data_IF_948576240409
#
_entry.id   IF_948576240409
#
_cell.length_a   1.000
_cell.length_b   1.000
_cell.length_c   1.000
_cell.angle_alpha   90.00
_cell.angle_beta   90.00
_cell.angle_gamma   90.00
#
_symmetry.space_group_name_H-M   'P 1'
#
loop_
_entity.id
_entity.type
_entity.pdbx_description
1 polymer ?
#
# COMPACT_ATOMS: atom_id res chain seq x y z
N UNK A 1 -18.48 -3.80 -2.46
CA UNK A 1 -19.06 -3.64 -3.31
C UNK A 1 -17.19 -3.85 -3.90
N UNK A 2 -17.34 -5.00 -4.99
CA UNK A 2 -16.15 -5.21 -6.03
C UNK A 2 -16.30 -3.97 -6.97
N UNK A 3 -16.50 -2.55 -7.06
CA UNK A 3 -16.65 -1.55 -8.09
C UNK A 3 -15.45 -1.21 -8.88
N UNK A 4 -14.63 -2.02 -8.66
CA UNK A 4 -13.32 -1.73 -9.37
C UNK A 4 -12.88 -1.58 -10.93
N UNK A 5 -14.04 -2.35 -11.17
CA UNK A 5 -13.90 -3.08 -12.83
C UNK A 5 -14.37 -1.55 -13.97
N UNK A 6 -14.82 -0.38 -12.93
CA UNK A 6 -15.65 0.91 -13.85
C UNK A 6 -14.29 2.05 -14.40
N UNK A 7 -13.33 1.74 -13.88
CA UNK A 7 -12.33 2.77 -14.25
C UNK A 7 -12.64 4.13 -13.55
N UNK A 8 -13.11 4.16 -12.82
CA UNK A 8 -13.72 5.59 -12.47
C UNK A 8 -12.11 6.88 -12.06
N UNK A 9 -12.34 8.01 -12.10
CA UNK A 9 -11.30 8.77 -11.89
C UNK A 9 -12.21 9.91 -11.39
N UNK A 10 -11.03 9.81 -10.24
CA UNK A 10 -11.06 10.72 -8.55
C UNK A 10 -9.86 11.49 -8.65
N UNK A 11 -9.46 12.16 -9.27
CA UNK A 11 -8.50 13.06 -9.05
C UNK A 11 -8.65 13.96 -7.89
N UNK A 12 -9.76 14.66 -8.12
CA UNK A 12 -10.32 15.57 -7.49
C UNK A 12 -10.12 15.56 -6.12
N UNK A 13 -10.14 14.11 -5.50
CA UNK A 13 -9.92 13.83 -3.84
C UNK A 13 -8.24 13.42 -3.73
N UNK A 14 -8.50 13.58 -2.57
CA UNK A 14 -6.39 14.35 -1.75
C UNK A 14 -6.99 13.31 -0.36
N UNK A 15 -7.52 12.31 0.06
CA UNK A 15 -8.14 11.70 1.20
C UNK A 15 -8.47 10.32 0.47
N UNK A 16 -7.83 9.29 1.29
CA UNK A 16 -8.93 7.95 0.74
C UNK A 16 -8.88 6.63 2.25
N UNK A 17 -9.83 6.67 2.40
CA UNK A 17 -10.24 5.88 3.45
C UNK A 17 -10.76 4.35 2.85
N UNK A 18 -10.14 3.35 3.39
CA UNK A 18 -9.90 1.98 3.46
C UNK A 18 -10.68 1.12 5.02
N UNK A 19 -11.59 0.94 4.77
CA UNK A 19 -12.49 1.06 5.65
C UNK A 19 -12.35 -0.86 6.28
N UNK A 20 -12.35 -1.70 5.24
CA UNK A 20 -12.25 -2.97 5.60
C UNK A 20 -10.93 -3.15 4.22
N UNK A 21 -10.27 -4.21 4.89
CA UNK A 21 -9.06 -4.56 4.32
C UNK A 21 -9.32 -6.07 3.10
N UNK A 22 -9.02 -5.58 1.98
CA UNK A 22 -9.60 -7.01 0.86
C UNK A 22 -7.92 -7.90 1.23
N UNK A 23 -8.82 -9.25 1.14
CA UNK A 23 -7.63 -10.35 0.91
C UNK A 23 -6.91 -9.88 -0.02
N UNK A 24 -7.26 -9.75 -1.69
CA UNK A 24 -5.94 -9.36 -2.20
C UNK A 24 -5.97 -7.88 -2.43
N UNK A 25 -4.53 -8.33 -1.95
CA UNK A 25 -3.90 -6.30 -1.57
C UNK A 25 -4.00 -5.52 -2.97
N UNK A 26 -4.25 -6.15 -4.39
CA UNK A 26 -4.41 -5.41 -5.68
C UNK A 26 -5.87 -4.70 -5.56
N UNK A 27 -6.62 -5.34 -4.67
CA UNK A 27 -8.29 -4.37 -5.15
C UNK A 27 -7.78 -2.83 -4.13
N UNK A 28 -7.11 -3.37 -3.07
CA UNK A 28 -6.92 -2.28 -2.34
C UNK A 28 -5.70 -0.77 -2.96
N UNK A 29 -5.04 -1.49 -3.79
CA UNK A 29 -3.89 -0.82 -4.37
C UNK A 29 -4.73 -0.07 -5.91
N UNK A 30 -5.54 -0.71 -6.25
CA UNK A 30 -6.36 -0.25 -7.37
C UNK A 30 -7.71 0.70 -6.89
N UNK A 31 -7.54 0.50 -5.76
CA UNK A 31 -8.88 1.84 -5.23
C UNK A 31 -8.05 3.06 -4.84
N UNK A 32 -6.61 2.93 -4.40
CA UNK A 32 -6.02 3.79 -4.17
C UNK A 32 -5.50 4.93 -4.90
N UNK A 33 -5.26 3.81 -5.97
CA UNK A 33 -4.81 4.64 -7.90
C UNK A 33 -5.90 5.17 -8.18
N UNK A 34 -7.28 5.07 -7.64
CA UNK A 34 -8.35 6.40 -8.53
C UNK A 34 -7.96 7.63 -8.11
N UNK A 35 -7.79 7.79 -6.59
CA UNK A 35 -7.05 9.30 -6.59
C UNK A 35 -5.97 9.99 -6.46
N UNK A 36 -4.61 8.49 -6.12
CA UNK A 36 -3.21 8.67 -6.66
C UNK A 36 -2.95 7.84 -8.22
N UNK A 37 -3.46 9.37 -9.51
CA UNK A 37 -3.40 9.07 -10.53
C UNK A 37 -3.18 10.10 -11.30
N UNK A 38 -2.29 10.20 -12.58
CA UNK A 38 -1.88 11.26 -13.25
C UNK A 38 -2.64 12.26 -13.40
N UNK A 39 -2.58 13.49 -13.01
CA UNK A 39 -3.28 14.55 -13.29
C UNK A 39 -3.52 15.03 -11.74
N UNK A 40 -3.80 13.91 -10.45
CA UNK A 40 -3.59 14.75 -8.92
C UNK A 40 -2.39 15.55 -9.04
N UNK A 41 -2.81 17.03 -7.92
CA UNK A 41 -1.48 18.06 -7.60
C UNK A 41 -1.05 17.87 -6.05
N UNK A 42 -2.50 17.21 -5.65
CA UNK A 42 -2.48 17.46 -4.18
C UNK A 42 -1.71 16.35 -3.48
N UNK A 43 -1.30 15.87 -2.42
CA UNK A 43 -0.54 14.50 -1.35
C UNK A 43 -1.23 13.65 -1.51
N UNK A 44 -1.65 12.70 -1.74
CA UNK A 44 -2.92 11.46 -1.86
C UNK A 44 -2.52 11.04 -0.30
N UNK A 45 -3.59 10.93 0.59
CA UNK A 45 -3.53 10.34 1.78
C UNK A 45 -4.23 9.03 1.75
N UNK A 46 -3.86 8.17 2.22
CA UNK A 46 -4.28 7.00 2.55
C UNK A 46 -4.66 6.34 4.09
N UNK A 47 -5.60 6.46 4.63
CA UNK A 47 -6.08 5.89 5.30
C UNK A 47 -6.49 5.03 6.14
N UNK A 48 -6.04 3.34 6.35
CA UNK A 48 -6.40 2.24 6.54
C UNK A 48 -7.48 2.07 7.74
N UNK A 49 -8.09 1.77 8.30
CA UNK A 49 -8.77 1.26 9.13
C UNK A 49 -8.77 -0.11 9.86
N UNK A 50 -8.18 -0.07 11.07
CA UNK A 50 -8.40 -1.69 11.53
C UNK A 50 -8.30 -1.98 13.16
N UNK A 51 -9.07 -2.98 13.50
CA UNK A 51 -9.66 -3.35 14.81
C UNK A 51 -8.70 -3.97 15.55
N UNK A 52 -8.36 -3.20 16.49
CA UNK A 52 -7.17 -4.33 17.28
C UNK A 52 -7.61 -5.17 17.97
N UNK A 53 -6.62 -6.72 17.89
CA UNK A 53 -6.87 -7.76 18.64
C UNK A 53 -8.34 -8.30 17.69
N UNK A 54 -8.46 -8.36 16.41
CA UNK A 54 -10.00 -9.10 15.16
C UNK A 54 -8.91 -9.63 14.72
N UNK A 55 -9.64 -10.72 13.98
CA UNK A 55 -9.54 -11.24 12.86
C UNK A 55 -8.92 -10.35 11.44
N UNK A 56 -9.00 -8.99 11.58
CA UNK A 56 -8.47 -8.21 10.22
C UNK A 56 -6.80 -8.28 10.60
N UNK A 57 -6.60 -8.02 11.69
CA UNK A 57 -5.00 -8.30 11.82
C UNK A 57 -4.30 -9.79 10.70
N UNK A 58 -5.15 -10.35 10.88
CA UNK A 58 -4.88 -11.97 10.01
C UNK A 58 -4.78 -11.42 8.95
N UNK A 59 -6.22 -10.66 8.30
CA UNK A 59 -6.54 -10.69 7.18
C UNK A 59 -5.24 -9.89 6.41
N UNK A 60 -4.53 -8.39 7.18
CA UNK A 60 -3.91 -7.71 6.69
C UNK A 60 -3.17 -8.22 6.80
N UNK A 61 -2.33 -8.95 7.48
CA UNK A 61 -0.95 -9.62 7.32
C UNK A 61 -0.95 -10.80 6.35
N UNK A 62 -1.63 -11.18 6.04
CA UNK A 62 -1.79 -12.35 4.68
C UNK A 62 -1.92 -11.13 3.33
N UNK A 63 -2.59 -10.23 3.14
CA UNK A 63 -3.14 -9.62 2.43
C UNK A 63 -1.35 -8.79 1.45
N UNK A 64 -0.73 -8.75 3.25
CA UNK A 64 1.30 -7.73 3.23
C UNK A 64 2.14 -8.84 2.45
N UNK A 65 1.67 -10.31 2.69
CA UNK A 65 2.83 -10.91 2.54
C UNK A 65 2.21 -11.33 1.25
N UNK A 66 1.33 -11.67 1.24
CA UNK A 66 1.34 -11.56 -0.75
C UNK A 66 1.80 -10.81 -1.52
N UNK A 67 1.42 -9.30 -1.42
CA UNK A 67 2.20 -8.01 -1.95
C UNK A 67 3.48 -8.28 -1.85
N UNK A 68 4.04 -8.91 -0.76
CA UNK A 68 5.82 -9.07 -0.95
C UNK A 68 6.02 -10.32 -1.55
N UNK A 69 5.64 -11.50 -1.46
CA UNK A 69 5.47 -12.53 -3.04
C UNK A 69 5.46 -12.06 -3.99
N UNK A 70 3.91 -11.08 -4.78
CA UNK A 70 4.12 -10.25 -5.91
C UNK A 70 5.12 -9.81 -6.20
N UNK A 71 5.51 -9.35 -5.60
CA UNK A 71 6.79 -7.91 -5.68
C UNK A 71 8.10 -8.61 -5.99
N UNK A 72 8.47 -10.13 -5.17
CA UNK A 72 9.53 -10.44 -4.84
C UNK A 72 9.38 -11.93 -6.92
N UNK A 73 8.18 -11.30 -7.20
CA UNK A 73 8.10 -12.64 -8.17
C UNK A 73 7.92 -11.90 -9.56
N UNK A 74 7.31 -10.15 -9.30
CA UNK A 74 8.21 -9.25 -10.43
C UNK A 74 9.17 -8.46 -10.71
N UNK A 75 9.72 -8.50 -9.87
CA UNK A 75 11.44 -8.45 -9.95
C UNK A 75 11.97 -9.63 -10.22
N UNK A 76 11.86 -10.52 -9.82
CA UNK A 76 12.34 -11.80 -10.83
C UNK A 76 11.73 -12.09 -12.01
N UNK A 77 10.44 -11.25 -12.62
CA UNK A 77 10.30 -11.26 -14.12
C UNK A 77 10.78 -10.43 -15.22
N UNK A 78 10.77 -9.42 -14.45
CA UNK A 78 11.81 -8.68 -15.10
C UNK A 78 13.51 -8.21 -15.29
N UNK A 79 14.03 -9.16 -15.95
CA UNK A 79 15.29 -9.63 -16.59
C UNK A 79 15.41 -9.01 -17.93
N UNK A 80 15.35 -7.41 -17.70
CA UNK A 80 15.65 -6.95 -18.96
C UNK A 80 17.45 -7.11 -19.05
N UNK A 81 17.85 -7.23 -20.11
CA UNK A 81 19.42 -7.48 -20.83
C UNK A 81 20.56 -6.97 -20.93
N UNK A 82 20.44 -5.90 -20.01
CA UNK A 82 20.88 -4.36 -19.19
C UNK A 82 21.39 -4.87 -18.40
N UNK A 83 20.67 -5.14 -17.44
CA UNK A 83 21.23 -5.47 -15.31
C UNK A 83 21.94 -6.73 -15.41
N UNK A 84 22.86 -6.17 -14.27
CA UNK A 84 24.00 -7.00 -14.74
C UNK A 84 23.28 -8.38 -13.38
N UNK A 85 24.10 -9.56 -13.50
CA UNK A 85 23.74 -10.72 -12.70
C UNK A 85 23.83 -9.77 -10.96
N UNK A 86 24.84 -8.89 -10.59
CA UNK A 86 24.92 -8.43 -9.61
C UNK A 86 24.16 -7.29 -8.72
N UNK A 87 24.23 -6.52 -9.96
CA UNK A 87 22.80 -5.69 -9.38
C UNK A 87 21.32 -6.15 -9.34
N UNK A 88 20.77 -7.53 -9.80
CA UNK A 88 19.60 -7.72 -9.43
C UNK A 88 19.65 -8.97 -8.02
N UNK A 89 21.10 -9.41 -7.84
CA UNK A 89 21.38 -9.76 -6.53
C UNK A 89 21.34 -8.77 -5.33
N UNK A 90 21.90 -7.28 -5.64
CA UNK A 90 21.56 -6.45 -4.43
C UNK A 90 20.42 -5.72 -4.59
N UNK A 91 19.49 -5.52 -5.36
CA UNK A 91 18.27 -5.67 -5.51
C UNK A 91 17.19 -6.28 -4.96
N UNK A 92 17.69 -7.81 -5.01
CA UNK A 92 16.82 -8.37 -4.46
C UNK A 92 16.98 -8.15 -2.96
N UNK A 93 18.05 -8.63 -2.57
CA UNK A 93 18.25 -8.76 -1.21
C UNK A 93 18.01 -6.52 -0.46
N UNK A 94 18.05 -6.09 -1.05
CA UNK A 94 16.75 -4.74 -0.62
C UNK A 94 15.81 -4.77 -0.34
N UNK A 95 15.15 -5.55 -1.03
CA UNK A 95 13.54 -5.81 -1.09
C UNK A 95 13.33 -6.51 -0.21
N UNK A 96 14.31 -8.27 0.06
CA UNK A 96 14.06 -8.67 1.10
C UNK A 96 14.18 -8.45 2.46
N UNK A 97 15.30 -7.49 2.61
CA UNK A 97 14.81 -6.51 3.88
C UNK A 97 13.84 -6.24 4.51
N UNK A 98 13.67 -5.27 3.65
CA UNK A 98 12.31 -4.23 3.70
C UNK A 98 11.20 -5.10 4.54
N UNK A 99 10.91 -6.21 3.72
CA UNK A 99 9.56 -6.86 4.13
C UNK A 99 9.78 -7.74 5.38
N UNK A 100 11.14 -8.08 6.27
CA UNK A 100 11.30 -8.38 7.61
C UNK A 100 10.57 -7.19 8.47
N UNK A 101 10.68 -5.46 8.04
CA UNK A 101 10.05 -4.99 9.25
C UNK A 101 8.47 -4.76 9.15
N UNK A 102 8.21 -6.08 9.51
CA UNK A 102 6.43 -5.70 10.48
C UNK A 102 6.83 -4.60 11.56
N UNK A 103 6.42 -3.15 11.16
CA UNK A 103 6.20 -2.19 11.52
C UNK A 103 4.89 -2.25 12.64
N UNK A 104 4.36 -2.39 13.82
CA UNK A 104 3.16 -2.80 14.50
C UNK A 104 2.61 -0.82 14.95
N UNK A 105 1.73 -0.80 13.74
CA UNK A 105 1.52 0.74 13.88
C UNK A 105 0.79 1.02 15.04
N UNK A 106 1.11 2.07 15.70
CA UNK A 106 0.44 1.95 17.33
C UNK A 106 -0.93 2.73 17.27
N UNK A 107 -1.94 1.91 18.07
CA UNK A 107 -3.36 2.74 18.12
C UNK A 107 -3.01 4.52 18.69
N UNK A 108 -3.59 5.42 16.97
CA UNK A 108 -3.18 7.12 16.94
C UNK A 108 -4.29 7.21 18.05
N UNK A 109 -3.74 8.34 18.76
CA UNK A 109 -4.71 9.33 19.74
C UNK A 109 -5.56 10.16 18.97
N UNK A 110 -6.67 10.64 19.52
CA UNK A 110 -7.69 11.63 19.07
C UNK A 110 -6.61 13.18 18.35
N UNK A 111 -5.64 13.16 18.66
CA UNK A 111 -4.59 14.50 18.29
C UNK A 111 -4.00 14.25 17.26
N UNK A 112 -3.39 12.82 17.57
CA UNK A 112 -2.48 12.62 16.69
C UNK A 112 -3.06 12.24 15.28
N UNK A 113 -4.63 11.54 15.13
CA UNK A 113 -4.89 11.66 14.09
C UNK A 113 -5.38 13.04 13.77
N UNK A 114 -6.00 13.74 14.29
CA UNK A 114 -6.05 15.49 13.86
C UNK A 114 -5.14 16.14 13.26
N UNK A 115 -3.91 16.20 13.85
CA UNK A 115 -2.68 16.79 13.29
C UNK A 115 -2.11 15.74 11.54
N UNK A 116 -3.01 14.79 11.60
CA UNK A 116 -2.47 14.33 10.58
C UNK A 116 -3.25 14.26 9.05
N UNK A 117 -4.45 14.42 9.65
CA UNK A 117 -6.11 14.69 9.31
C UNK A 117 -5.80 16.06 8.12
N UNK A 118 -5.25 17.06 9.12
CA UNK A 118 -4.96 18.40 9.20
C UNK A 118 -3.38 18.67 8.03
N UNK A 119 -2.71 17.35 7.85
CA UNK A 119 -1.65 17.51 7.25
C UNK A 119 -0.43 18.39 7.73
N UNK A 120 -0.32 18.57 9.30
CA UNK A 120 0.53 19.23 9.91
C UNK A 120 2.19 19.05 9.63
N UNK A 121 2.05 17.34 9.19
CA UNK A 121 3.59 16.91 9.23
C UNK A 121 3.79 16.84 7.35
N UNK A 122 3.08 17.48 6.77
CA UNK A 122 3.42 17.51 5.19
C UNK A 122 3.53 18.96 5.01
#
# INVERSE_FOLDING_TARGET
IRAGGVGVNLQAADTVIIFDTDWNPQVDLQAQARAHRLGQKKDVLVLRFETVQTVEEQVRASAEHKLGVANQSITAGFFDNNTSAEDRREYLESLLRECKKEEVAPVLDDDALNDLLARRYF
#
